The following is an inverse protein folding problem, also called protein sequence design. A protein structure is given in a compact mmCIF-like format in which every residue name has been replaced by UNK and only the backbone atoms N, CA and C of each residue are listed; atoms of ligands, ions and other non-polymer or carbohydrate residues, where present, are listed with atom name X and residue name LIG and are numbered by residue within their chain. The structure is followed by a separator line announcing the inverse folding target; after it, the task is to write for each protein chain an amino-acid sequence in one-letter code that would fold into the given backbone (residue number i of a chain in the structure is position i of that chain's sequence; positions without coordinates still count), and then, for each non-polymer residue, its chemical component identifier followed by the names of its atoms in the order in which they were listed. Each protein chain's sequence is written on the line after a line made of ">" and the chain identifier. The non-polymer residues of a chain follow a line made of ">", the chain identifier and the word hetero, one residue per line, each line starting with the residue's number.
data_IF_788662279271
#
_entry.id   IF_788662279271
#
_cell.length_a   1.000
_cell.length_b   1.000
_cell.length_c   1.000
_cell.angle_alpha   90.00
_cell.angle_beta   90.00
_cell.angle_gamma   90.00
#
_symmetry.space_group_name_H-M   'P 1'
#
loop_
_entity.id
_entity.type
_entity.pdbx_description
1 polymer ?
#
# COMPACT_ATOMS: atom_id res chain seq x y z
N UNK A 1 -13.45 -10.20 20.33
CA UNK A 1 -12.44 -9.43 19.37
C UNK A 1 -13.25 -8.22 19.20
N UNK A 2 -12.59 -7.00 19.42
CA UNK A 2 -12.54 -5.75 18.74
C UNK A 2 -12.64 -5.54 17.55
N UNK A 3 -13.47 -5.17 16.83
CA UNK A 3 -13.70 -5.04 15.48
C UNK A 3 -13.10 -3.43 14.94
N UNK A 4 -11.64 -3.83 14.78
CA UNK A 4 -10.75 -2.85 14.01
C UNK A 4 -11.75 -1.87 13.07
N UNK A 5 -12.04 -0.74 13.43
CA UNK A 5 -12.86 0.52 12.58
C UNK A 5 -11.66 0.82 11.46
N UNK A 6 -12.59 0.20 10.10
CA UNK A 6 -11.84 0.44 8.96
C UNK A 6 -13.24 0.99 7.91
N UNK A 7 -12.49 2.29 7.90
CA UNK A 7 -13.25 3.11 6.53
C UNK A 7 -12.69 2.65 5.29
N UNK A 8 -13.85 2.67 4.49
CA UNK A 8 -13.26 2.24 3.36
C UNK A 8 -13.87 3.46 2.52
N UNK A 9 -12.91 4.27 1.37
CA UNK A 9 -12.87 5.17 0.33
C UNK A 9 -12.75 4.94 -1.19
N UNK A 10 -13.66 5.38 -1.66
CA UNK A 10 -13.06 5.09 -3.17
C UNK A 10 -12.73 6.12 -4.05
N UNK A 11 -11.56 5.92 -4.66
CA UNK A 11 -10.54 6.73 -5.40
C UNK A 11 -10.98 6.22 -7.21
N UNK A 12 -10.97 7.55 -7.67
CA UNK A 12 -11.04 7.19 -9.47
C UNK A 12 -9.18 6.38 -10.37
N UNK A 13 -8.62 6.83 -9.46
CA UNK A 13 -6.82 6.70 -9.39
C UNK A 13 -5.82 6.25 -8.50
N UNK A 14 -5.04 5.47 -8.83
CA UNK A 14 -3.68 5.29 -8.37
C UNK A 14 -3.41 6.10 -7.52
N UNK A 15 -2.80 7.36 -7.79
CA UNK A 15 -2.59 8.60 -7.35
C UNK A 15 -3.23 9.28 -6.53
N UNK A 16 -4.93 9.22 -5.89
CA UNK A 16 -5.41 9.46 -5.28
C UNK A 16 -5.85 8.73 -4.19
N UNK A 17 -5.94 7.82 -4.10
CA UNK A 17 -6.10 6.56 -3.30
C UNK A 17 -4.52 6.13 -2.42
N UNK A 18 -3.53 6.73 -3.17
CA UNK A 18 -1.77 6.55 -2.75
C UNK A 18 -1.98 8.07 -1.62
N UNK A 19 -2.48 8.56 -2.60
CA UNK A 19 -2.13 10.11 -1.48
C UNK A 19 -3.13 10.43 -0.50
N UNK A 20 -4.93 10.03 -0.53
CA UNK A 20 -4.91 9.50 0.62
C UNK A 20 -4.90 8.73 1.69
N UNK A 21 -4.25 7.78 1.03
CA UNK A 21 -3.13 6.63 2.20
C UNK A 21 -2.65 7.07 3.26
N UNK A 22 -1.61 8.00 2.36
CA UNK A 22 -0.22 8.48 2.87
C UNK A 22 -0.95 9.89 3.99
N UNK A 23 -2.05 10.26 3.56
CA UNK A 23 -2.63 11.93 4.03
C UNK A 23 -3.18 10.75 5.82
N UNK A 24 -3.97 9.67 5.65
CA UNK A 24 -4.41 8.99 6.52
C UNK A 24 -3.21 8.88 7.54
N UNK A 25 -2.39 7.83 7.34
CA UNK A 25 -1.16 7.70 7.75
C UNK A 25 -0.55 9.30 9.21
N UNK A 26 -0.68 10.08 8.41
CA UNK A 26 -0.45 11.20 9.30
C UNK A 26 -1.06 12.08 9.80
N UNK A 27 -2.93 11.99 9.46
CA UNK A 27 -3.84 12.16 9.94
C UNK A 27 -3.83 12.79 11.42
N UNK A 28 -2.97 11.86 12.40
CA UNK A 28 -2.62 12.39 14.10
C UNK A 28 -1.54 12.93 14.29
N UNK A 29 -1.17 13.46 15.35
CA UNK A 29 -0.05 13.70 16.04
C UNK A 29 1.41 13.51 15.60
N UNK A 30 1.50 12.26 15.69
CA UNK A 30 2.43 11.62 15.27
C UNK A 30 2.52 11.33 13.34
N UNK A 31 3.95 11.84 13.21
CA UNK A 31 4.22 11.56 11.75
C UNK A 31 5.21 10.63 11.52
N UNK A 32 5.42 10.73 10.27
CA UNK A 32 6.67 9.03 9.88
C UNK A 32 7.73 9.64 9.57
N UNK A 33 8.53 9.01 11.17
CA UNK A 33 9.82 8.89 10.85
C UNK A 33 10.69 8.20 9.17
N UNK A 34 10.78 9.08 8.80
CA UNK A 34 11.04 9.10 7.02
C UNK A 34 13.03 7.96 7.73
N UNK A 35 13.50 7.94 8.26
CA UNK A 35 14.76 7.77 8.83
C UNK A 35 14.01 5.70 8.98
N UNK A 36 13.11 5.65 9.38
CA UNK A 36 12.55 4.01 10.29
C UNK A 36 12.02 3.70 8.82
N UNK A 37 11.93 4.38 7.81
CA UNK A 37 11.04 3.47 6.69
C UNK A 37 11.86 2.23 6.28
N UNK A 38 11.12 2.21 6.15
CA UNK A 38 11.33 -0.04 5.46
C UNK A 38 10.25 -0.28 4.49
N UNK A 39 11.17 -1.24 3.27
CA UNK A 39 9.87 -1.93 2.83
C UNK A 39 9.80 -3.05 3.33
N UNK A 40 8.00 -3.04 3.00
CA UNK A 40 7.18 -3.95 3.66
C UNK A 40 6.94 -5.16 2.79
N UNK A 41 7.39 -5.75 3.01
CA UNK A 41 6.66 -7.31 2.24
C UNK A 41 5.47 -8.07 3.11
N UNK A 42 4.20 -8.00 2.11
CA UNK A 42 3.01 -8.80 2.32
C UNK A 42 3.62 -10.18 3.38
N UNK A 43 2.74 -10.06 4.48
CA UNK A 43 3.05 -11.53 5.42
C UNK A 43 1.68 -12.43 4.96
N UNK A 44 0.61 -12.11 4.38
CA UNK A 44 -0.59 -12.04 3.99
C UNK A 44 -0.80 -12.52 2.83
N UNK A 45 -1.91 -13.44 2.39
CA UNK A 45 -2.45 -13.67 0.79
C UNK A 45 -1.55 -14.44 0.20
N UNK A 46 -2.49 -14.47 -1.28
CA UNK A 46 -1.46 -15.33 -2.11
C UNK A 46 -0.15 -15.41 -2.54
N UNK A 47 0.40 -14.12 -2.47
CA UNK A 47 0.94 -13.23 -2.67
C UNK A 47 2.65 -13.25 -1.16
N UNK A 48 1.65 -13.92 -0.11
CA UNK A 48 2.54 -13.97 1.24
C UNK A 48 3.94 -14.78 0.76
N UNK A 49 5.11 -13.83 1.33
CA UNK A 49 6.43 -14.95 0.65
C UNK A 49 7.05 -14.85 -0.80
N UNK A 50 6.14 -14.14 -1.60
CA UNK A 50 6.46 -14.82 -3.12
C UNK A 50 7.34 -13.93 -3.64
N UNK A 51 7.90 -14.68 -4.36
CA UNK A 51 9.47 -13.79 -5.18
C UNK A 51 8.81 -14.15 -6.34
N UNK A 52 8.59 -12.77 -7.29
CA UNK A 52 8.34 -12.77 -8.56
C UNK A 52 9.09 -11.51 -9.02
N UNK A 53 10.83 -11.85 -9.45
CA UNK A 53 11.83 -11.39 -9.77
C UNK A 53 13.36 -11.45 -8.87
N UNK A 54 14.45 -11.26 -9.00
CA UNK A 54 15.51 -11.52 -7.91
C UNK A 54 15.18 -11.02 -6.46
N UNK A 55 14.46 -10.26 -6.41
CA UNK A 55 14.17 -9.19 -5.28
C UNK A 55 12.89 -9.49 -4.98
N UNK A 56 12.26 -9.96 -3.49
CA UNK A 56 11.18 -10.09 -3.08
C UNK A 56 9.80 -8.96 -3.64
N UNK A 57 9.23 -9.09 -4.15
CA UNK A 57 7.87 -7.83 -4.42
C UNK A 57 7.35 -7.39 -3.41
N UNK A 58 8.09 -6.32 -3.13
CA UNK A 58 7.32 -5.07 -1.96
C UNK A 58 5.79 -5.14 -2.08
N UNK A 59 4.91 -4.98 -1.36
CA UNK A 59 3.76 -4.58 -0.94
C UNK A 59 3.59 -3.35 -0.73
N UNK A 60 4.36 -2.58 0.18
CA UNK A 60 4.25 -1.39 0.72
C UNK A 60 5.61 -0.98 1.41
N UNK A 61 5.17 -0.04 2.46
CA UNK A 61 6.06 0.72 3.36
C UNK A 61 5.56 0.48 4.80
N UNK A 62 7.04 0.66 5.81
CA UNK A 62 6.62 -0.23 6.91
C UNK A 62 7.47 0.71 7.64
N UNK A 63 7.52 0.75 9.43
CA UNK A 63 8.25 1.45 10.03
C UNK A 63 9.24 0.70 10.94
N UNK A 64 10.57 0.49 11.15
CA UNK A 64 11.30 -0.43 11.41
C UNK A 64 11.12 0.22 12.93
N UNK A 65 10.95 -0.98 13.94
CA UNK A 65 10.39 -0.34 15.41
C UNK A 65 11.42 -0.91 16.41
N UNK A 66 11.03 0.22 17.44
CA UNK A 66 12.66 -0.38 18.71
C UNK A 66 12.81 -1.93 18.59
N UNK A 67 11.13 -2.26 18.54
CA UNK A 67 11.90 -4.63 18.52
C UNK A 67 12.35 -4.67 17.36
N UNK A 68 12.97 -4.13 16.51
CA UNK A 68 13.40 -4.51 15.08
C UNK A 68 12.22 -5.16 14.12
N UNK A 69 11.39 -5.04 14.45
CA UNK A 69 9.91 -5.70 13.51
C UNK A 69 10.05 -4.53 12.83
N UNK A 70 9.57 -4.81 11.53
CA UNK A 70 9.14 -4.37 10.28
C UNK A 70 7.30 -4.22 10.43
N UNK A 71 6.42 -2.57 11.08
CA UNK A 71 5.45 -2.58 11.05
C UNK A 71 4.67 -1.75 9.83
N UNK A 72 4.29 -2.37 8.85
CA UNK A 72 3.23 -1.78 7.45
C UNK A 72 2.75 -0.53 8.26
N UNK A 73 2.46 0.70 7.79
CA UNK A 73 2.16 1.67 7.69
C UNK A 73 0.95 1.89 6.53
N UNK A 74 1.37 1.75 5.54
CA UNK A 74 0.68 1.63 4.09
C UNK A 74 1.08 0.44 3.48
N UNK A 75 0.13 -0.25 2.41
CA UNK A 75 0.19 -1.72 1.68
C UNK A 75 -0.60 -1.77 0.69
N UNK A 76 0.32 -2.08 -0.54
CA UNK A 76 -1.45 -1.88 -1.76
C UNK A 76 -1.52 -3.88 -1.23
N UNK A 77 -3.16 -3.68 -1.28
CA UNK A 77 -3.50 -5.11 -1.39
C UNK A 77 -4.91 -5.09 -2.23
N UNK A 78 -5.20 -6.45 -2.47
CA UNK A 78 -5.78 -6.79 -3.53
C UNK A 78 -6.97 -8.10 -2.96
N UNK A 79 -8.41 -7.69 -2.93
CA UNK A 79 -9.42 -8.37 -1.92
C UNK A 79 -10.60 -8.58 -3.05
N UNK A 80 -11.31 -9.48 -2.53
CA UNK A 80 -12.49 -10.29 -3.45
C UNK A 80 -13.33 -9.82 -2.56
N UNK A 81 -13.71 -9.37 -1.54
CA UNK A 81 -14.71 -9.13 -0.37
C UNK A 81 -15.85 -7.67 -0.85
N UNK A 82 -15.07 -7.12 -2.05
CA UNK A 82 -15.50 -6.41 -2.24
C UNK A 82 -14.98 -4.49 -2.27
N UNK A 83 -13.95 -4.37 -1.79
CA UNK A 83 -12.85 -3.50 -1.99
C UNK A 83 -11.67 -3.55 -2.77
N UNK A 84 -12.07 -4.87 -3.71
CA UNK A 84 -10.98 -4.75 -4.89
C UNK A 84 -9.29 -4.21 -4.42
N UNK A 85 -8.47 -3.49 -5.38
CA UNK A 85 -7.31 -3.54 -5.26
C UNK A 85 -7.40 -1.70 -4.35
N UNK A 86 -6.65 -2.19 -3.11
CA UNK A 86 -6.92 -0.64 -2.18
C UNK A 86 -5.21 -0.78 -1.52
N UNK A 87 -5.16 0.56 -1.22
CA UNK A 87 -3.93 0.87 -0.29
C UNK A 87 -4.79 0.80 1.19
N UNK A 88 -4.47 -0.54 2.45
CA UNK A 88 -4.46 -0.01 3.55
C UNK A 88 -3.33 0.68 4.73
N UNK A 89 -4.22 1.63 5.11
CA UNK A 89 -3.22 2.31 5.73
C UNK A 89 -3.51 2.65 7.16
N UNK A 90 -3.20 2.68 7.93
CA UNK A 90 -3.31 2.84 9.23
C UNK A 90 -2.66 4.36 10.09
N UNK A 91 -3.37 5.00 11.13
CA UNK A 91 -3.33 5.74 11.54
C UNK A 91 -1.63 5.62 12.76
N UNK A 92 -0.91 6.50 12.16
CA UNK A 92 0.37 6.29 13.45
C UNK A 92 -0.09 6.51 14.52
N UNK A 93 -1.21 7.62 15.05
CA UNK A 93 -1.43 7.80 16.06
C UNK A 93 -2.70 6.89 16.83
N UNK A 94 -3.08 6.14 16.12
CA UNK A 94 -3.54 5.33 16.34
C UNK A 94 -4.51 4.28 15.51
N UNK A 95 -3.08 3.24 15.77
CA UNK A 95 -3.54 1.96 14.66
C UNK A 95 -4.66 0.98 14.81
N UNK A 96 -5.42 0.77 15.30
CA UNK A 96 -6.60 0.66 15.53
C UNK A 96 -7.81 1.39 14.41
N UNK A 97 -7.34 2.61 13.81
CA UNK A 97 -7.83 2.72 12.65
C UNK A 97 -7.61 2.75 11.71
N UNK A 98 -8.13 2.60 10.62
CA UNK A 98 -7.69 1.60 9.35
C UNK A 98 -8.52 2.58 8.15
N UNK A 99 -8.07 3.22 7.03
CA UNK A 99 -8.56 3.55 5.89
C UNK A 99 -8.31 2.22 4.48
N UNK A 100 -9.20 1.84 4.03
CA UNK A 100 -8.73 1.12 3.25
C UNK A 100 -9.27 2.32 1.67
N UNK A 101 -8.10 2.71 1.55
CA UNK A 101 -8.68 3.58 -0.48
C UNK A 101 -8.80 2.70 -1.53
N UNK A 102 -9.65 2.65 -1.93
CA UNK A 102 -9.90 1.29 -3.28
C UNK A 102 -9.98 2.22 -4.42
N UNK A 103 -9.41 1.44 -5.32
CA UNK A 103 -9.29 1.69 -6.90
C UNK A 103 -10.84 1.47 -7.18
N UNK A 104 -11.58 2.23 -7.26
CA UNK A 104 -12.89 2.34 -8.00
C UNK A 104 -13.68 1.00 -9.10
N UNK A 105 -12.24 1.34 -10.35
CA UNK A 105 -12.44 0.47 -11.11
C UNK A 105 -12.47 -0.90 -10.82
N UNK A 106 -11.33 -1.02 -10.03
CA UNK A 106 -11.15 -2.34 -9.57
C UNK A 106 -11.76 -3.77 -8.69
N UNK A 107 -13.00 -2.65 -8.28
CA UNK A 107 -13.79 -3.59 -7.91
C UNK A 107 -14.91 -4.02 -8.44
N UNK A 108 -15.45 -3.64 -9.77
CA UNK A 108 -16.14 -4.89 -10.33
C UNK A 108 -15.40 -5.75 -11.46
N UNK A 109 -14.13 -5.26 -10.96
CA UNK A 109 -13.76 -6.28 -12.25
C UNK A 109 -13.25 -7.83 -11.85
N UNK A 110 -12.93 -8.46 -12.82
CA UNK A 110 -13.24 -9.90 -12.31
C UNK A 110 -11.78 -10.57 -11.77
N UNK A 111 -11.64 -11.62 -10.88
CA UNK A 111 -10.72 -11.87 -9.91
C UNK A 111 -9.08 -11.96 -10.47
N UNK A 112 -9.02 -12.41 -12.06
CA UNK A 112 -8.02 -12.99 -13.17
C UNK A 112 -7.53 -11.59 -13.62
N UNK A 113 -8.52 -10.36 -14.01
CA UNK A 113 -7.84 -9.13 -14.27
C UNK A 113 -7.49 -8.74 -13.43
N UNK A 114 -7.99 -8.42 -12.07
CA UNK A 114 -7.43 -7.79 -11.02
C UNK A 114 -6.65 -8.04 -10.35
N UNK A 115 -6.22 -9.43 -10.10
CA UNK A 115 -5.10 -10.36 -10.11
C UNK A 115 -3.81 -9.50 -11.07
N UNK A 116 -3.58 -9.89 -12.06
CA UNK A 116 -3.20 -9.05 -13.15
C UNK A 116 -2.56 -8.05 -13.68
N UNK A 117 -3.67 -6.53 -12.89
CA UNK A 117 -3.28 -5.29 -12.70
C UNK A 117 -2.72 -5.35 -10.87
N UNK A 118 -2.89 -6.21 -10.17
CA UNK A 118 -2.29 -6.06 -9.09
C UNK A 118 -1.09 -6.45 -9.07
N UNK A 119 -0.21 -7.54 -10.23
CA UNK A 119 0.86 -7.95 -10.13
C UNK A 119 1.57 -6.94 -10.61
N UNK A 120 0.91 -6.23 -11.55
CA UNK A 120 1.85 -4.84 -12.40
C UNK A 120 1.68 -4.06 -11.32
N UNK A 121 1.38 -3.90 -10.57
CA UNK A 121 1.59 -2.46 -9.34
C UNK A 121 2.30 -3.05 -8.46
N UNK A 122 2.60 -4.29 -7.89
CA UNK A 122 3.72 -4.49 -7.45
C UNK A 122 5.00 -5.13 -8.08
N UNK A 123 4.97 -4.67 -9.07
CA UNK A 123 6.25 -4.99 -10.22
C UNK A 123 7.11 -3.59 -10.39
N UNK A 124 5.83 -2.14 -10.18
CA UNK A 124 5.85 -1.07 -10.41
C UNK A 124 6.68 -0.70 -8.96
N UNK A 125 6.65 -1.42 -8.08
CA UNK A 125 7.54 -1.23 -6.71
C UNK A 125 8.77 -1.88 -6.47
N UNK A 126 9.30 -2.80 -7.44
CA UNK A 126 10.07 -3.83 -7.69
C UNK A 126 11.58 -2.37 -7.14
N UNK A 127 12.76 -3.10 -6.93
CA UNK A 127 13.96 -2.34 -6.46
C UNK A 127 13.84 -1.09 -6.19
N UNK A 128 12.91 -0.32 -6.01
CA UNK A 128 12.63 0.63 -5.40
C UNK A 128 12.68 0.69 -3.69
N UNK A 129 13.47 1.79 -3.13
CA UNK A 129 13.37 2.43 -1.66
C UNK A 129 12.40 2.76 -1.00
N UNK A 130 11.98 2.59 0.26
CA UNK A 130 11.11 2.62 0.83
C UNK A 130 10.89 4.18 0.77
N UNK A 131 11.48 5.10 0.93
CA UNK A 131 11.30 6.49 1.14
C UNK A 131 10.71 7.14 -0.73
N UNK A 132 11.18 6.19 -1.84
CA UNK A 132 11.05 6.40 -2.76
C UNK A 132 9.48 6.22 -3.37
N UNK A 133 9.22 5.06 -2.97
CA UNK A 133 7.74 4.38 -2.46
C UNK A 133 7.09 5.56 -2.03
N UNK A 134 7.01 6.09 -0.72
CA UNK A 134 6.80 6.99 0.39
C UNK A 134 6.66 8.22 -0.37
N UNK A 135 7.74 8.80 -0.88
CA UNK A 135 7.60 9.82 -1.64
C UNK A 135 6.46 10.15 -2.87
N UNK A 136 6.58 8.93 -3.88
CA UNK A 136 5.61 8.61 -4.96
C UNK A 136 4.79 8.73 -4.25
N UNK A 137 4.13 7.50 -3.30
CA UNK A 137 2.21 8.16 -3.08
C UNK A 137 2.06 8.88 -2.53
N UNK A 138 2.84 9.99 -1.48
CA UNK A 138 2.85 10.83 -0.87
C UNK A 138 2.26 11.96 -1.98
N UNK A 139 3.19 12.27 -2.86
CA UNK A 139 3.00 13.20 -4.19
C UNK A 139 2.07 13.10 -5.20
N UNK A 140 2.19 12.08 -5.83
CA UNK A 140 1.70 11.62 -7.02
C UNK A 140 2.63 11.24 -8.21
N UNK A 141 4.18 11.81 -8.25
CA UNK A 141 5.01 12.15 -8.88
C UNK A 141 5.92 10.49 -8.96
N UNK A 142 5.58 10.08 -10.04
CA UNK A 142 6.15 8.59 -10.35
C UNK A 142 7.74 8.90 -10.56
N UNK A 143 8.78 8.14 -9.46
CA UNK A 143 9.83 8.09 -10.26
C UNK A 143 10.24 7.47 -11.71
N UNK A 144 11.19 8.12 -12.81
CA UNK A 144 11.22 8.20 -13.98
C UNK A 144 11.62 7.14 -14.75
N UNK A 145 11.75 6.10 -14.31
CA UNK A 145 12.32 4.85 -14.23
C UNK A 145 10.87 3.63 -14.28
N UNK A 146 9.93 3.72 -13.69
CA UNK A 146 8.81 3.29 -13.13
C UNK A 146 7.58 3.52 -14.53
N UNK A 147 7.78 1.78 -15.44
CA UNK A 147 6.11 1.73 -16.02
C UNK A 147 5.24 1.90 -15.13
N UNK A 148 3.66 2.63 -15.32
CA UNK A 148 2.70 2.75 -13.98
C UNK A 148 1.95 1.56 -14.71
N UNK A 149 0.91 0.75 -14.38
CA UNK A 149 -0.09 0.06 -15.29
C UNK A 149 -0.97 0.68 -15.66
N UNK A 150 -1.36 2.33 -15.29
CA UNK A 150 -2.13 3.24 -15.37
C UNK A 150 -2.20 4.32 -16.41
N UNK A 151 -0.42 4.13 -16.88
CA UNK A 151 -0.19 5.58 -18.11
C UNK A 151 -0.21 4.61 -19.61
#
# INVERSE_FOLDING_TARGET
>A
MQTLAETVDRYTSYADASKAACAWVQKGKVKVDLSKLRIYHSTVGPYKTRVVGKNRLSSGVGLLRNSGIIEDIIRIDNDDTGKGIHFNAKDQSDTSQKLAASLEKTVKMSPEDRTTLYVQYLKALENLSADTIWDWWRTGHKPHHVENPED
#
